data_IF_354420281076
#
_entry.id   IF_354420281076
#
_cell.length_a   1.000
_cell.length_b   1.000
_cell.length_c   1.000
_cell.angle_alpha   90.00
_cell.angle_beta   90.00
_cell.angle_gamma   90.00
#
_symmetry.space_group_name_H-M   'P 1'
#
loop_
_entity.id
_entity.type
_entity.pdbx_description
1 polymer ?
#
# COMPACT_ATOMS: atom_id res chain seq x y z
N UNK A 1 -22.18 -9.17 -3.86
CA UNK A 1 -23.17 -8.65 -4.09
C UNK A 1 -24.29 -8.43 -2.90
N UNK A 2 -24.45 -8.04 -1.50
CA UNK A 2 -25.54 -7.96 -1.11
C UNK A 2 -26.39 -7.11 -0.99
N UNK A 3 -26.93 -7.45 -2.07
CA UNK A 3 -28.55 -6.56 -1.63
C UNK A 3 -29.28 -6.65 -0.50
N UNK A 4 -28.92 -6.15 0.38
CA UNK A 4 -29.98 -5.96 1.66
C UNK A 4 -31.25 -4.44 1.37
N UNK A 5 -32.14 -4.71 0.58
CA UNK A 5 -33.21 -3.61 0.35
C UNK A 5 -34.15 -3.95 1.53
N UNK A 6 -34.17 -3.82 2.95
CA UNK A 6 -34.85 -3.67 3.33
C UNK A 6 -35.50 -2.34 3.67
N UNK A 7 -36.59 -2.49 2.54
CA UNK A 7 -37.53 -1.52 2.76
C UNK A 7 -38.74 -1.84 3.86
N UNK A 8 -38.74 -1.96 4.82
CA UNK A 8 -39.28 -1.89 5.90
C UNK A 8 -39.68 -0.63 6.10
N UNK A 9 -41.20 -0.02 5.52
CA UNK A 9 -41.99 0.91 5.43
C UNK A 9 -42.52 0.66 7.31
N UNK A 10 -42.09 1.17 7.72
CA UNK A 10 -42.36 1.36 9.72
C UNK A 10 -44.14 1.33 9.37
N UNK A 11 -44.35 0.58 9.09
CA UNK A 11 -46.24 0.21 8.96
C UNK A 11 -46.57 -0.06 10.77
N UNK A 12 -46.46 1.22 11.75
CA UNK A 12 -47.26 0.77 12.80
C UNK A 12 -46.80 -0.11 13.88
N UNK A 13 -46.01 -0.54 14.14
CA UNK A 13 -45.80 -2.14 14.53
C UNK A 13 -45.46 -1.46 16.54
N UNK A 14 -46.25 -1.71 17.01
CA UNK A 14 -47.01 -1.76 18.40
C UNK A 14 -45.41 -2.09 19.12
N UNK A 15 -44.59 -1.47 20.19
CA UNK A 15 -43.63 -2.21 20.52
C UNK A 15 -44.19 -2.17 22.40
N UNK A 16 -43.90 -3.28 23.25
CA UNK A 16 -44.13 -3.71 24.21
C UNK A 16 -42.78 -3.46 25.17
N UNK A 17 -43.20 -2.70 26.25
CA UNK A 17 -41.63 -3.10 27.23
C UNK A 17 -42.25 -4.07 28.08
N UNK A 18 -41.10 -5.42 28.09
CA UNK A 18 -41.56 -6.34 29.24
C UNK A 18 -40.35 -6.39 30.05
N UNK A 19 -40.58 -5.76 31.28
CA UNK A 19 -39.03 -5.84 32.60
C UNK A 19 -38.14 -5.01 31.73
N UNK A 20 -36.98 -5.60 31.40
CA UNK A 20 -35.70 -5.17 30.77
C UNK A 20 -35.77 -5.38 29.24
N UNK A 21 -36.84 -5.74 28.79
CA UNK A 21 -36.27 -6.34 27.11
C UNK A 21 -37.70 -5.52 26.30
N UNK A 22 -37.46 -5.04 24.75
CA UNK A 22 -38.43 -4.65 24.46
C UNK A 22 -38.86 -6.41 23.37
N UNK A 23 -40.30 -5.87 22.60
CA UNK A 23 -40.56 -6.94 21.97
C UNK A 23 -41.59 -6.23 20.81
N UNK A 24 -41.78 -6.92 19.95
CA UNK A 24 -43.06 -6.60 19.13
C UNK A 24 -44.33 -7.29 19.36
N UNK A 25 -44.74 -8.13 20.10
CA UNK A 25 -45.68 -9.22 20.71
C UNK A 25 -46.29 -8.63 22.35
N UNK A 26 -47.37 -8.41 22.28
CA UNK A 26 -47.56 -8.23 24.00
C UNK A 26 -46.72 -9.34 24.45
N UNK A 27 -46.84 -8.81 25.99
CA UNK A 27 -46.61 -9.72 27.01
C UNK A 27 -47.11 -9.13 28.24
N UNK A 28 -46.91 -10.16 29.25
CA UNK A 28 -48.01 -10.35 30.66
C UNK A 28 -47.05 -9.44 31.61
N UNK A 29 -48.11 -8.00 31.82
CA UNK A 29 -47.54 -6.84 32.45
C UNK A 29 -45.98 -6.40 31.80
N UNK A 30 -46.27 -6.27 30.12
CA UNK A 30 -45.95 -5.19 29.37
C UNK A 30 -46.41 -4.14 29.46
N UNK A 31 -46.26 -2.64 28.98
CA UNK A 31 -46.42 -1.56 28.99
C UNK A 31 -46.27 -1.31 27.10
N UNK A 32 -47.29 -0.77 26.59
CA UNK A 32 -46.69 -0.64 25.11
C UNK A 32 -46.07 0.55 25.10
N UNK A 33 -45.02 0.61 24.63
CA UNK A 33 -44.16 2.01 24.03
C UNK A 33 -45.11 2.41 22.72
N UNK A 34 -44.74 4.13 22.60
CA UNK A 34 -45.11 4.94 21.22
C UNK A 34 -43.69 4.97 20.63
N UNK A 35 -43.75 4.58 19.78
CA UNK A 35 -41.85 4.82 19.05
C UNK A 35 -42.09 5.30 17.90
N UNK A 36 -42.57 6.55 17.94
CA UNK A 36 -42.23 7.98 16.87
C UNK A 36 -41.16 8.10 16.07
N UNK A 37 -40.56 7.18 14.97
CA UNK A 37 -39.21 7.19 14.56
C UNK A 37 -39.36 7.48 13.35
N UNK A 38 -40.45 8.48 13.05
CA UNK A 38 -40.13 8.81 11.78
C UNK A 38 -39.33 10.13 11.65
N UNK A 39 -38.41 9.47 10.59
CA UNK A 39 -37.46 10.02 9.97
C UNK A 39 -37.77 11.61 9.52
N UNK A 40 -37.30 12.76 9.66
CA UNK A 40 -37.91 14.20 8.79
C UNK A 40 -37.47 14.18 7.43
N UNK A 41 -37.73 14.89 6.54
CA UNK A 41 -37.30 15.58 5.81
C UNK A 41 -35.85 16.22 5.98
N UNK A 42 -35.56 16.69 6.77
CA UNK A 42 -34.48 17.36 7.19
C UNK A 42 -33.23 16.14 7.62
N UNK A 43 -33.34 15.36 8.17
CA UNK A 43 -32.92 14.11 8.50
C UNK A 43 -31.84 13.83 7.40
N UNK A 44 -33.20 13.18 6.41
CA UNK A 44 -32.77 12.71 4.78
C UNK A 44 -31.34 13.51 4.67
N UNK A 45 -32.29 14.73 4.46
CA UNK A 45 -30.74 16.00 3.84
C UNK A 45 -29.38 15.43 4.63
N UNK A 46 -29.85 15.95 5.73
CA UNK A 46 -28.47 15.64 6.73
C UNK A 46 -27.48 14.33 6.30
N UNK A 47 -28.31 13.21 6.38
CA UNK A 47 -27.26 11.89 6.02
C UNK A 47 -27.10 12.16 4.56
N UNK A 48 -27.55 12.44 3.42
CA UNK A 48 -27.36 12.73 2.44
C UNK A 48 -26.08 13.47 2.19
N UNK A 49 -25.93 15.02 2.83
CA UNK A 49 -24.86 15.60 2.76
C UNK A 49 -23.64 15.29 3.01
N UNK A 50 -24.05 14.27 4.46
CA UNK A 50 -22.68 13.31 5.36
C UNK A 50 -22.24 12.64 4.17
N UNK A 51 -23.08 11.88 3.42
CA UNK A 51 -22.74 10.83 2.69
C UNK A 51 -21.50 11.69 1.24
N UNK A 52 -22.40 12.48 1.08
CA UNK A 52 -21.56 13.19 -0.17
C UNK A 52 -20.00 13.76 0.29
N UNK A 53 -20.03 14.05 1.77
CA UNK A 53 -18.98 14.63 2.37
C UNK A 53 -17.53 13.89 2.65
N UNK A 54 -18.48 12.28 2.66
CA UNK A 54 -18.04 11.15 3.11
C UNK A 54 -16.69 10.67 1.63
N UNK A 55 -18.03 11.12 1.00
CA UNK A 55 -17.53 9.90 -0.49
C UNK A 55 -16.36 10.99 -0.67
N UNK A 56 -16.63 12.25 -1.41
CA UNK A 56 -15.49 13.10 -1.32
C UNK A 56 -13.95 12.94 -0.63
N UNK A 57 -14.39 12.81 0.23
CA UNK A 57 -13.08 12.58 1.64
C UNK A 57 -11.94 10.95 0.97
N UNK A 58 -12.94 10.54 1.34
CA UNK A 58 -12.80 8.85 1.00
C UNK A 58 -11.76 8.91 -0.67
N UNK A 59 -12.51 9.35 -1.92
CA UNK A 59 -11.57 9.46 -2.84
C UNK A 59 -10.45 10.17 -2.85
N UNK A 60 -10.68 11.96 -2.16
CA UNK A 60 -9.24 12.15 -1.85
C UNK A 60 -8.06 11.57 -1.18
N UNK A 61 -8.71 10.53 -0.39
CA UNK A 61 -7.64 9.53 0.18
C UNK A 61 -7.09 8.54 -0.45
N UNK A 62 -7.71 8.16 -1.32
CA UNK A 62 -7.36 6.98 -2.36
C UNK A 62 -6.64 7.73 -3.45
N UNK A 63 -6.71 8.85 -3.71
CA UNK A 63 -5.62 9.56 -5.13
C UNK A 63 -4.54 9.70 -4.13
N UNK A 64 -4.53 10.05 -2.92
CA UNK A 64 -3.40 10.73 -1.87
C UNK A 64 -2.40 9.45 -2.39
N UNK A 65 -3.08 7.78 -1.89
CA UNK A 65 -2.47 6.70 -1.26
C UNK A 65 -2.13 6.26 -2.33
N UNK A 66 -2.49 6.39 -3.92
CA UNK A 66 -1.89 6.04 -5.21
C UNK A 66 -1.00 7.00 -5.68
N UNK A 67 -1.05 8.21 -5.39
CA UNK A 67 0.20 9.40 -5.49
C UNK A 67 1.81 8.36 -4.50
N UNK A 68 1.37 7.89 -3.17
CA UNK A 68 2.51 8.20 -2.37
C UNK A 68 3.09 6.81 -2.85
N UNK A 69 2.15 5.84 -3.53
CA UNK A 69 2.70 4.39 -4.19
C UNK A 69 3.39 4.47 -5.16
N UNK A 70 2.70 5.00 -6.00
CA UNK A 70 3.76 5.57 -7.10
C UNK A 70 5.00 6.07 -6.94
N UNK A 71 4.92 7.07 -6.41
CA UNK A 71 6.03 7.43 -5.88
C UNK A 71 7.83 6.99 -5.25
N UNK A 72 6.88 5.82 -4.12
CA UNK A 72 7.12 5.17 -3.67
C UNK A 72 8.23 3.94 -5.27
N UNK A 73 7.39 3.32 -5.44
CA UNK A 73 7.23 2.29 -6.49
C UNK A 73 8.31 3.06 -7.68
N UNK A 74 8.71 4.27 -8.43
CA UNK A 74 9.66 4.91 -8.90
C UNK A 74 10.91 4.99 -8.54
N UNK A 75 10.87 5.42 -6.96
CA UNK A 75 12.27 5.71 -6.00
C UNK A 75 12.70 3.93 -5.92
N UNK A 76 12.01 3.07 -6.09
CA UNK A 76 12.50 1.78 -5.81
C UNK A 76 13.01 1.15 -7.03
N UNK A 77 12.01 1.54 -8.14
CA UNK A 77 12.60 1.28 -9.38
C UNK A 77 14.00 1.81 -10.01
N UNK A 78 14.20 3.12 -9.30
CA UNK A 78 15.44 3.47 -9.71
C UNK A 78 16.85 3.48 -9.35
N UNK A 79 16.42 3.01 -7.86
CA UNK A 79 16.91 2.78 -6.77
C UNK A 79 17.71 0.86 -7.24
N UNK A 80 16.95 0.37 -7.75
CA UNK A 80 17.22 -1.07 -8.46
C UNK A 80 17.95 -0.55 -9.49
N UNK A 81 17.67 -0.23 -10.85
CA UNK A 81 18.33 0.50 -11.75
C UNK A 81 19.97 0.84 -11.41
N UNK A 82 19.94 1.66 -10.36
CA UNK A 82 21.23 2.22 -9.89
C UNK A 82 22.10 1.53 -9.49
N UNK A 83 21.38 0.74 -8.51
CA UNK A 83 22.69 -0.64 -7.85
C UNK A 83 23.00 -1.86 -8.70
N UNK A 84 21.79 -1.70 -9.94
CA UNK A 84 22.48 -2.89 -10.82
C UNK A 84 23.81 -2.39 -11.67
N UNK A 85 22.94 -1.18 -12.46
CA UNK A 85 24.42 -0.25 -12.66
C UNK A 85 25.67 -0.05 -12.01
N UNK A 86 26.41 -0.09 -10.72
CA UNK A 86 27.00 -0.01 -9.48
C UNK A 86 27.66 -1.02 -9.59
N UNK A 87 26.97 -2.47 -9.48
CA UNK A 87 27.24 -3.92 -9.40
C UNK A 87 27.77 -4.39 -11.09
N UNK A 88 27.93 -4.21 -11.98
CA UNK A 88 27.96 -4.17 -13.08
C UNK A 88 29.42 -3.28 -13.27
N UNK A 89 29.56 -2.15 -12.72
CA UNK A 89 30.87 -1.29 -12.93
C UNK A 89 31.60 -2.29 -11.72
N UNK A 90 31.22 -2.39 -10.46
CA UNK A 90 32.30 -3.17 -9.90
C UNK A 90 32.95 -4.16 -10.43
N UNK A 91 32.13 -5.31 -11.39
CA UNK A 91 32.47 -6.55 -11.85
C UNK A 91 33.48 -6.28 -12.96
N UNK A 92 33.21 -5.04 -13.57
CA UNK A 92 34.30 -4.59 -14.74
C UNK A 92 35.24 -4.33 -13.83
N UNK A 93 35.48 -3.00 -13.29
CA UNK A 93 36.60 -3.19 -12.28
C UNK A 93 37.52 -4.57 -11.62
N UNK A 94 36.71 -5.37 -10.73
CA UNK A 94 37.26 -6.58 -10.64
C UNK A 94 38.13 -7.41 -11.76
N UNK A 95 37.06 -7.59 -12.70
CA UNK A 95 37.98 -8.20 -13.54
C UNK A 95 39.10 -7.51 -14.32
N UNK A 96 39.03 -6.47 -14.43
CA UNK A 96 40.06 -5.49 -15.56
C UNK A 96 41.31 -5.55 -13.93
N UNK A 97 41.72 -5.82 -13.07
CA UNK A 97 42.16 -6.27 -11.54
C UNK A 97 43.17 -7.52 -12.04
N UNK A 98 41.98 -8.16 -11.91
CA UNK A 98 42.09 -10.09 -11.79
C UNK A 98 42.83 -10.00 -13.39
N UNK A 99 43.02 -9.37 -14.42
CA UNK A 99 43.64 -9.81 -15.75
C UNK A 99 44.98 -8.92 -15.88
N UNK A 100 45.12 -7.62 -15.19
CA UNK A 100 46.23 -6.77 -15.01
C UNK A 100 47.21 -7.80 -13.94
N UNK A 101 46.60 -8.44 -12.49
CA UNK A 101 47.56 -9.61 -11.48
C UNK A 101 47.99 -10.57 -12.74
N UNK A 102 47.21 -11.01 -13.64
CA UNK A 102 47.56 -12.33 -14.10
C UNK A 102 48.49 -11.88 -15.03
N UNK A 103 48.65 -10.58 -15.56
CA UNK A 103 49.99 -9.86 -16.95
C UNK A 103 51.38 -9.77 -16.04
N UNK A 104 51.36 -9.12 -14.65
CA UNK A 104 52.05 -9.12 -13.93
C UNK A 104 52.50 -10.49 -13.83
N UNK A 105 51.82 -11.87 -13.21
CA UNK A 105 52.46 -12.84 -12.75
C UNK A 105 52.87 -13.50 -13.94
N UNK A 106 52.74 -13.36 -15.48
CA UNK A 106 53.29 -14.22 -16.54
C UNK A 106 54.26 -12.97 -16.46
N UNK A 107 54.64 -12.27 -16.80
CA UNK A 107 55.84 -11.39 -16.77
C UNK A 107 56.97 -11.42 -15.92
N UNK A 108 55.94 -12.18 -14.19
CA UNK A 108 57.46 -12.76 -13.36
C UNK A 108 57.19 -13.83 -13.25
N UNK A 109 57.17 -14.77 -14.41
CA UNK A 109 57.05 -15.67 -14.30
C UNK A 109 58.50 -16.54 -15.59
N UNK A 110 57.83 -15.44 -16.44
CA UNK A 110 59.01 -15.30 -17.64
C UNK A 110 60.31 -14.78 -17.48
N UNK A 111 61.44 -16.02 -17.16
CA UNK A 111 63.20 -15.49 -17.18
C UNK A 111 63.06 -14.27 -18.22
N UNK A 112 63.29 -13.26 -17.61
CA UNK A 112 63.67 -12.00 -18.56
C UNK A 112 65.18 -12.24 -19.25
N UNK A 113 65.21 -12.34 -20.16
CA UNK A 113 66.16 -12.24 -21.12
C UNK A 113 67.14 -11.01 -21.19
N UNK A 114 68.26 -11.37 -20.54
CA UNK A 114 69.30 -10.17 -19.94
C UNK A 114 69.78 -9.80 -21.12
N UNK A 115 69.14 -8.32 -21.90
CA UNK A 115 69.70 -7.88 -22.97
C UNK A 115 70.88 -7.18 -22.94
N UNK A 116 71.95 -7.07 -21.89
CA UNK A 116 73.14 -6.66 -21.09
C UNK A 116 74.12 -7.25 -22.24
N UNK A 117 74.02 -6.36 -23.52
CA UNK A 117 75.35 -6.32 -23.97
C UNK A 117 76.72 -5.90 -23.42
N UNK A 118 77.41 -5.99 -22.90
CA UNK A 118 78.93 -6.25 -22.33
C UNK A 118 79.58 -5.01 -23.87
N UNK A 119 79.96 -4.46 -23.92
CA UNK A 119 80.54 -3.77 -24.59
C UNK A 119 81.92 -3.38 -23.61
N UNK A 120 83.22 -4.52 -23.99
CA UNK A 120 84.11 -3.73 -23.40
C UNK A 120 84.86 -3.47 -24.46
N UNK A 121 85.76 -2.90 -23.75
CA UNK A 121 87.14 -1.64 -24.80
C UNK A 121 87.98 -2.73 -25.09
#
# INVERSE_FOLDING_TARGET
MALCAHLAGAANAQTWRCGNTYTDQPCQGGKTVDVDDNRSEADRRAADAATRRAETQAERMERTRLKLEKDASDRDRKAAVSARRLALGEQRTAAAERLAQARIRKMDREPRKSTMKFKGK
#
